data_IF_174777551766
#
_entry.id   IF_174777551766
#
_cell.length_a   1.000
_cell.length_b   1.000
_cell.length_c   1.000
_cell.angle_alpha   90.00
_cell.angle_beta   90.00
_cell.angle_gamma   90.00
#
_symmetry.space_group_name_H-M   'P 1'
#
loop_
_entity.id
_entity.type
_entity.pdbx_description
1 polymer ?
#
# COMPACT_ATOMS: atom_id res chain seq x y z
N UNK A 1 4.96 16.27 -1.93
CA UNK A 1 5.81 15.56 -2.57
C UNK A 1 5.76 14.22 -3.20
N UNK A 2 6.57 13.62 -4.20
CA UNK A 2 6.57 12.39 -5.20
C UNK A 2 7.56 11.46 -4.38
N UNK A 3 7.24 10.37 -4.38
CA UNK A 3 8.35 9.08 -4.28
C UNK A 3 8.47 8.24 -5.62
N UNK A 4 9.69 8.62 -5.85
CA UNK A 4 9.92 8.01 -7.42
C UNK A 4 10.57 6.68 -7.42
N UNK A 5 10.54 5.47 -8.33
CA UNK A 5 11.09 4.33 -7.59
C UNK A 5 12.04 4.11 -8.44
N UNK A 6 12.49 5.04 -9.35
CA UNK A 6 14.20 5.40 -10.00
C UNK A 6 14.72 6.00 -9.66
N UNK A 7 14.02 7.57 -9.00
CA UNK A 7 14.59 8.82 -9.12
C UNK A 7 14.85 9.17 -7.15
N UNK A 8 13.75 8.82 -6.43
CA UNK A 8 14.10 9.15 -5.06
C UNK A 8 12.67 9.82 -4.93
N UNK A 9 12.89 10.81 -3.40
CA UNK A 9 12.10 11.23 -2.93
C UNK A 9 12.22 12.95 -3.95
N UNK A 10 11.04 13.54 -4.38
CA UNK A 10 11.04 14.99 -4.91
C UNK A 10 9.81 15.71 -4.25
N UNK A 11 10.50 17.07 -4.08
CA UNK A 11 8.91 17.62 -3.88
C UNK A 11 8.55 18.53 -5.53
N UNK A 12 7.18 18.26 -5.71
CA UNK A 12 6.77 18.82 -7.18
C UNK A 12 6.01 20.25 -6.45
N UNK A 13 5.97 21.39 -7.23
CA UNK A 13 4.78 22.29 -7.24
C UNK A 13 4.10 22.14 -8.28
N UNK A 14 2.95 21.67 -7.71
CA UNK A 14 1.26 21.56 -8.85
C UNK A 14 1.22 22.52 -9.75
N UNK A 15 1.59 23.73 -9.00
CA UNK A 15 1.45 25.38 -10.24
C UNK A 15 2.40 25.82 -10.93
N UNK A 16 3.52 25.17 -11.02
CA UNK A 16 4.75 25.70 -11.73
C UNK A 16 5.14 24.28 -12.56
N UNK A 17 5.17 23.20 -12.19
CA UNK A 17 5.53 21.92 -12.42
C UNK A 17 7.52 22.25 -11.77
N UNK A 18 7.55 22.85 -11.36
CA UNK A 18 8.89 22.86 -10.78
C UNK A 18 9.32 21.57 -9.96
N UNK A 19 10.40 21.09 -9.72
CA UNK A 19 10.99 19.78 -9.17
C UNK A 19 12.34 20.24 -8.59
N UNK A 20 11.89 19.66 -7.11
CA UNK A 20 13.33 19.89 -6.30
C UNK A 20 13.54 17.63 -5.82
N UNK A 21 14.60 17.72 -5.96
CA UNK A 21 15.23 16.64 -5.65
C UNK A 21 15.37 17.18 -4.06
N UNK A 22 14.77 15.70 -3.35
CA UNK A 22 14.98 16.18 -1.90
C UNK A 22 16.04 15.35 -1.13
N UNK A 23 15.76 13.68 -1.72
CA UNK A 23 16.84 12.60 -1.45
C UNK A 23 16.65 11.69 -2.67
N UNK A 24 18.07 11.27 -2.92
CA UNK A 24 18.18 10.80 -4.19
C UNK A 24 18.48 9.34 -3.81
N UNK A 25 17.98 8.21 -4.79
CA UNK A 25 18.09 6.77 -4.50
C UNK A 25 19.29 6.43 -3.82
N UNK A 26 20.30 7.01 -4.47
CA UNK A 26 21.84 6.66 -3.84
C UNK A 26 22.02 6.64 -3.13
N UNK A 27 21.72 8.10 -2.02
CA UNK A 27 21.48 8.44 -0.37
C UNK A 27 21.33 7.69 0.55
N UNK A 28 19.82 6.85 0.08
CA UNK A 28 19.37 5.68 0.64
C UNK A 28 19.16 5.75 2.24
N UNK A 29 19.22 4.91 3.02
CA UNK A 29 19.09 4.93 4.30
C UNK A 29 20.20 3.74 5.28
N UNK A 30 20.98 4.10 6.22
CA UNK A 30 22.00 3.22 6.93
C UNK A 30 22.81 2.52 6.30
N UNK A 31 23.25 3.64 4.97
CA UNK A 31 24.09 2.78 3.75
C UNK A 31 23.68 1.85 2.60
N UNK A 32 22.38 1.87 2.89
CA UNK A 32 21.52 1.15 1.88
C UNK A 32 21.06 1.81 1.05
N UNK A 33 21.12 2.07 -0.65
CA UNK A 33 20.51 2.72 -1.45
C UNK A 33 18.68 2.48 -1.32
N UNK A 34 18.24 3.44 -2.02
CA UNK A 34 16.81 3.13 -2.41
C UNK A 34 16.45 1.94 -3.46
N UNK A 35 15.79 0.78 -3.39
CA UNK A 35 15.61 -0.05 -4.52
C UNK A 35 14.58 0.62 -5.31
N UNK A 36 12.96 0.81 -4.53
CA UNK A 36 11.98 0.66 -5.12
C UNK A 36 10.85 1.64 -4.09
N UNK A 37 10.99 3.11 -4.19
CA UNK A 37 9.79 3.65 -3.50
C UNK A 37 8.46 3.68 -3.83
N UNK A 38 7.87 2.72 -3.05
CA UNK A 38 6.12 2.61 -3.19
C UNK A 38 4.91 3.36 -2.47
N UNK A 39 4.89 3.58 -1.02
CA UNK A 39 4.03 4.26 -0.30
C UNK A 39 4.33 5.78 -0.28
N UNK A 40 3.70 6.58 -0.05
CA UNK A 40 4.03 7.79 0.68
C UNK A 40 2.79 8.17 1.18
N UNK A 41 3.18 8.98 2.54
CA UNK A 41 2.16 9.73 3.09
C UNK A 41 3.15 10.93 4.42
N UNK A 42 2.01 11.70 4.02
CA UNK A 42 2.52 13.03 4.52
C UNK A 42 2.05 13.89 5.95
N UNK A 43 2.94 13.44 7.14
CA UNK A 43 2.15 14.42 8.14
C UNK A 43 2.30 15.65 7.77
N UNK A 44 1.66 16.70 8.93
CA UNK A 44 1.96 18.13 9.12
C UNK A 44 3.27 18.28 9.24
N UNK A 45 4.47 17.65 9.61
CA UNK A 45 5.70 17.89 10.27
C UNK A 45 6.68 17.10 9.51
N UNK A 46 6.25 15.98 8.63
CA UNK A 46 7.32 15.16 8.78
C UNK A 46 6.59 13.99 7.52
N UNK A 47 7.40 13.56 6.06
CA UNK A 47 6.97 13.05 5.19
C UNK A 47 7.28 11.46 6.04
N UNK A 48 6.58 10.51 5.58
CA UNK A 48 6.89 8.72 6.01
C UNK A 48 6.36 8.41 4.99
N UNK A 49 7.86 7.51 4.18
CA UNK A 49 7.72 6.63 2.83
C UNK A 49 8.10 5.32 3.49
N UNK A 50 7.18 4.19 2.32
CA UNK A 50 7.47 2.88 2.29
C UNK A 50 8.30 2.73 1.41
N UNK A 51 9.46 1.68 1.54
CA UNK A 51 9.97 1.17 -0.04
C UNK A 51 9.77 -0.11 -0.09
N UNK A 52 10.06 -0.44 -1.06
CA UNK A 52 9.64 -1.73 -1.64
C UNK A 52 11.52 -2.57 -1.35
N UNK A 53 12.02 -3.30 -0.57
CA UNK A 53 13.42 -3.89 -1.27
C UNK A 53 13.54 -5.56 -0.84
N UNK A 54 14.46 -5.98 -1.06
CA UNK A 54 14.32 -7.53 -0.58
C UNK A 54 13.97 -7.72 0.74
N UNK A 55 13.29 -7.02 2.02
CA UNK A 55 12.84 -6.98 3.25
C UNK A 55 12.39 -5.44 3.25
N UNK A 56 11.57 -5.28 2.40
CA UNK A 56 10.81 -3.75 2.77
C UNK A 56 10.92 -3.34 4.07
N UNK A 57 11.12 -1.65 4.01
CA UNK A 57 11.84 -0.97 5.27
C UNK A 57 10.24 -0.09 5.02
N UNK A 58 9.82 0.87 6.64
CA UNK A 58 9.29 1.55 6.37
C UNK A 58 10.18 3.19 7.01
N UNK A 59 10.10 4.31 6.49
CA UNK A 59 11.14 5.17 6.58
C UNK A 59 10.33 6.45 6.83
N UNK A 60 11.18 7.04 7.96
CA UNK A 60 10.45 8.59 8.24
C UNK A 60 11.65 9.65 7.48
N UNK A 61 10.81 10.40 6.58
CA UNK A 61 12.13 11.50 6.45
C UNK A 61 11.57 13.13 6.72
N UNK A 62 12.61 13.80 7.89
CA UNK A 62 12.19 15.42 7.87
C UNK A 62 12.89 16.35 7.00
N UNK A 63 11.72 17.23 6.37
CA UNK A 63 12.26 17.72 5.32
C UNK A 63 13.04 18.86 5.99
N UNK A 64 13.20 19.66 7.23
CA UNK A 64 13.98 20.20 7.93
C UNK A 64 15.21 19.97 7.73
N UNK A 65 15.39 18.92 8.36
CA UNK A 65 17.08 18.26 9.07
C UNK A 65 17.47 17.26 7.47
N UNK A 66 16.68 17.02 6.28
CA UNK A 66 16.99 16.08 5.57
C UNK A 66 17.41 15.02 6.28
N UNK A 67 16.67 14.21 7.24
CA UNK A 67 17.63 13.16 8.08
C UNK A 67 16.36 11.69 7.51
N UNK A 68 16.73 10.94 7.33
CA UNK A 68 15.92 9.68 7.00
C UNK A 68 16.25 8.90 8.33
N UNK A 69 15.37 8.50 8.55
CA UNK A 69 15.31 7.08 9.95
C UNK A 69 14.45 5.74 9.30
N UNK A 70 14.85 4.77 9.70
CA UNK A 70 14.25 3.59 9.54
C UNK A 70 13.68 3.08 10.70
N UNK A 71 12.09 2.94 10.28
CA UNK A 71 11.21 3.03 11.61
C UNK A 71 10.91 1.45 11.83
N UNK A 72 10.75 0.93 10.45
CA UNK A 72 10.76 -0.57 10.63
C UNK A 72 11.32 -1.30 9.14
N UNK A 73 12.21 -2.60 9.52
CA UNK A 73 12.95 -3.44 8.44
C UNK A 73 12.28 -4.54 8.48
N UNK A 74 12.49 -5.59 7.16
CA UNK A 74 11.88 -6.43 7.33
C UNK A 74 10.65 -7.02 7.21
N UNK A 75 9.86 -6.22 6.38
CA UNK A 75 8.62 -6.06 5.91
C UNK A 75 8.52 -6.95 4.46
N UNK A 76 7.37 -7.38 4.76
CA UNK A 76 6.94 -8.15 3.25
C UNK A 76 5.97 -8.00 2.84
N UNK A 77 6.62 -7.16 1.78
CA UNK A 77 6.46 -6.40 -0.03
C UNK A 77 5.76 -5.47 1.09
N UNK A 78 5.93 -4.24 1.56
CA UNK A 78 4.79 -3.04 2.31
C UNK A 78 4.33 -2.50 1.03
N UNK A 79 2.89 -2.26 1.24
CA UNK A 79 2.24 -1.25 -0.55
C UNK A 79 2.05 -0.03 0.52
N UNK A 80 0.79 0.03 1.27
CA UNK A 80 0.53 1.18 1.60
C UNK A 80 0.62 1.41 2.89
N UNK A 81 0.20 2.63 3.13
CA UNK A 81 0.63 3.54 4.81
C UNK A 81 -0.28 4.17 5.01
N UNK A 82 -1.05 4.62 5.59
CA UNK A 82 -1.77 5.77 6.27
C UNK A 82 -1.72 6.39 7.60
N UNK A 83 -1.81 7.56 7.65
CA UNK A 83 -1.63 7.87 9.14
C UNK A 83 -2.99 8.03 10.02
N UNK A 84 -3.16 7.61 11.24
CA UNK A 84 -4.47 7.75 11.77
C UNK A 84 -4.54 9.48 12.22
N UNK A 85 -5.91 10.09 12.01
CA UNK A 85 -6.28 11.53 12.29
C UNK A 85 -5.45 12.41 12.93
N UNK A 86 -4.67 11.89 14.60
CA UNK A 86 -4.09 12.19 15.86
C UNK A 86 -2.14 12.21 15.13
N UNK A 87 -2.47 11.41 13.89
CA UNK A 87 -0.80 11.04 13.96
C UNK A 87 -0.17 10.20 15.18
N UNK A 88 -0.86 9.41 15.80
CA UNK A 88 -0.52 8.68 16.92
C UNK A 88 -0.10 7.17 16.75
N UNK A 89 0.03 7.01 15.58
CA UNK A 89 -0.02 5.69 14.81
C UNK A 89 -0.22 5.43 13.36
N UNK A 90 0.31 4.84 12.77
CA UNK A 90 -0.01 4.80 11.12
C UNK A 90 -0.19 3.25 11.26
N UNK A 91 -1.30 2.83 9.97
CA UNK A 91 -1.49 1.46 9.27
C UNK A 91 -0.43 0.90 8.35
N UNK A 92 -0.36 0.26 8.12
CA UNK A 92 1.15 -0.34 6.87
C UNK A 92 0.14 -1.61 6.35
N UNK A 93 0.32 -1.86 5.21
CA UNK A 93 0.16 -3.21 4.21
C UNK A 93 1.43 -4.19 4.03
N UNK A 94 1.31 -5.28 4.48
CA UNK A 94 2.33 -5.98 3.91
C UNK A 94 1.73 -6.72 2.74
N UNK A 95 1.70 -6.99 1.58
CA UNK A 95 0.85 -7.48 0.50
C UNK A 95 0.70 -8.86 0.82
N UNK A 96 2.31 -9.02 0.16
CA UNK A 96 2.63 -10.72 0.28
C UNK A 96 2.40 -11.38 1.32
N UNK A 97 2.11 -11.42 2.39
CA UNK A 97 1.53 -11.97 3.44
C UNK A 97 0.07 -12.16 3.68
N UNK A 98 -0.69 -10.81 2.93
CA UNK A 98 -2.02 -10.65 3.23
C UNK A 98 -1.96 -10.43 4.69
N UNK A 99 -1.44 -9.34 5.48
CA UNK A 99 -1.08 -8.84 6.26
C UNK A 99 -1.59 -7.11 7.01
N UNK A 100 -2.08 -6.68 7.90
CA UNK A 100 -1.86 -5.33 8.60
C UNK A 100 -1.48 -5.17 9.65
N UNK A 101 -0.28 -4.21 9.79
CA UNK A 101 0.38 -3.64 10.83
C UNK A 101 -0.79 -1.94 10.96
N UNK A 102 -0.26 -2.13 12.55
CA UNK A 102 0.05 -0.51 13.15
C UNK A 102 1.15 -0.69 14.06
N UNK A 103 1.93 0.39 13.86
CA UNK A 103 3.25 0.77 13.89
C UNK A 103 2.91 2.18 15.06
N UNK A 104 3.31 2.04 16.18
CA UNK A 104 2.68 4.05 17.27
C UNK A 104 4.11 4.74 16.96
N UNK A 105 3.77 5.91 16.63
CA UNK A 105 4.56 6.95 16.92
C UNK A 105 4.15 7.55 17.81
N UNK A 106 3.71 7.45 18.41
CA UNK A 106 3.56 8.72 19.96
C UNK A 106 2.91 7.40 20.94
N UNK A 107 2.92 7.99 22.89
CA UNK A 107 2.59 7.37 23.34
C UNK A 107 3.22 5.94 24.33
N UNK A 108 2.84 5.61 25.09
CA UNK A 108 4.08 5.12 25.39
C UNK A 108 3.97 3.48 24.63
N UNK A 109 3.65 3.14 23.61
CA UNK A 109 3.95 2.25 22.48
C UNK A 109 5.38 2.75 21.44
N UNK A 110 5.35 4.07 21.53
CA UNK A 110 5.83 4.66 20.45
C UNK A 110 7.47 3.73 20.28
N UNK A 111 7.55 3.65 19.09
CA UNK A 111 8.57 3.01 18.48
C UNK A 111 8.25 1.45 17.98
N UNK A 112 7.10 1.03 18.16
CA UNK A 112 6.07 -0.91 18.49
C UNK A 112 5.61 -1.11 17.40
N UNK A 113 5.54 -2.32 16.99
CA UNK A 113 4.49 -2.18 15.96
C UNK A 113 3.68 -3.79 16.55
N UNK A 114 2.48 -3.61 16.34
CA UNK A 114 1.32 -4.83 16.22
C UNK A 114 0.42 -4.95 14.82
N UNK A 115 -0.01 -6.37 15.18
CA UNK A 115 -0.10 -7.45 14.07
C UNK A 115 -1.90 -6.25 14.49
N UNK A 116 -2.81 -5.73 13.10
CA UNK A 116 -4.25 -5.70 13.34
C UNK A 116 -5.16 -6.62 12.60
N UNK A 117 -4.69 -7.28 11.26
CA UNK A 117 -5.22 -7.68 11.11
C UNK A 117 -4.57 -8.94 10.27
N UNK A 118 -4.48 -10.36 9.93
CA UNK A 118 -3.58 -11.20 9.67
C UNK A 118 -4.44 -12.10 9.18
N UNK A 119 -3.79 -13.11 8.11
CA UNK A 119 -4.95 -13.91 6.94
C UNK A 119 -5.50 -13.33 6.32
N UNK A 120 -5.60 -12.02 5.77
CA UNK A 120 -6.55 -11.16 5.37
C UNK A 120 -7.21 -12.38 3.98
N UNK A 121 -8.52 -12.30 3.76
CA UNK A 121 -9.13 -12.80 2.60
C UNK A 121 -8.60 -12.21 1.30
N UNK A 122 -7.93 -11.69 1.06
CA UNK A 122 -7.39 -11.01 0.01
C UNK A 122 -5.29 -10.20 0.33
N UNK A 123 -5.10 -9.90 -0.93
CA UNK A 123 -3.94 -8.87 -0.57
C UNK A 123 -4.12 -7.76 -0.44
N UNK A 124 -3.53 -7.07 0.79
CA UNK A 124 -3.70 -5.16 0.54
C UNK A 124 -2.92 -5.04 -0.03
N UNK A 125 -3.19 -3.71 -0.73
CA UNK A 125 -2.29 -2.66 -1.49
C UNK A 125 -2.43 -1.27 -0.35
N UNK A 126 -2.94 0.15 -1.20
CA UNK A 126 -3.06 0.54 -0.75
C UNK A 126 -4.04 1.23 0.60
N UNK A 127 -3.49 2.08 1.49
CA UNK A 127 -4.30 2.51 3.03
C UNK A 127 -4.69 3.67 2.52
N UNK A 128 -5.96 4.19 2.46
CA UNK A 128 -6.39 5.40 2.76
C UNK A 128 -7.08 5.93 3.67
N UNK A 129 -6.78 7.08 4.42
CA UNK A 129 -7.95 7.77 5.46
C UNK A 129 -9.38 8.27 4.41
N UNK A 130 -10.72 7.54 5.34
CA UNK A 130 -12.07 8.36 4.69
C UNK A 130 -11.81 9.62 4.85
N UNK A 131 -12.73 9.98 3.77
CA UNK A 131 -13.54 11.40 3.53
C UNK A 131 -13.36 12.28 5.00
N UNK A 132 -13.99 11.26 6.10
CA UNK A 132 -15.13 11.51 7.11
C UNK A 132 -13.81 11.54 8.42
N UNK A 133 -12.32 11.03 8.13
CA UNK A 133 -11.41 10.72 9.14
C UNK A 133 -11.75 9.60 9.84
N UNK A 134 -13.09 8.81 9.78
CA UNK A 134 -13.47 8.23 11.25
C UNK A 134 -13.25 6.10 10.73
N UNK A 135 -12.65 6.51 9.68
CA UNK A 135 -12.06 4.83 9.02
C UNK A 135 -11.03 4.77 7.90
N UNK A 136 -10.19 3.86 7.97
CA UNK A 136 -9.43 3.52 6.59
C UNK A 136 -10.22 2.32 5.90
N UNK A 137 -9.56 2.74 4.56
CA UNK A 137 -9.99 2.47 3.05
C UNK A 137 -8.65 1.42 2.36
N UNK A 138 -8.93 -0.03 2.79
CA UNK A 138 -8.07 -0.44 2.21
C UNK A 138 -8.14 -1.55 0.97
N UNK A 139 -7.36 -0.89 -0.33
CA UNK A 139 -7.38 -1.84 -1.78
C UNK A 139 -7.16 -2.85 -1.75
N UNK A 140 -7.54 -3.95 -2.18
CA UNK A 140 -7.37 -5.45 -2.33
C UNK A 140 -6.83 -5.78 -3.62
N UNK A 141 -6.00 -6.02 -3.76
CA UNK A 141 -5.25 -6.29 -5.38
C UNK A 141 -5.93 -7.62 -6.02
N UNK A 142 -5.74 -8.61 -5.43
CA UNK A 142 -6.50 -10.09 -5.31
C UNK A 142 -7.22 -10.88 -4.26
N UNK A 143 -8.29 -10.93 -4.61
CA UNK A 143 -8.90 -11.50 -3.18
C UNK A 143 -8.25 -13.22 -3.31
N UNK A 144 -7.95 -13.82 -2.02
CA UNK A 144 -7.14 -15.01 -1.88
C UNK A 144 -8.42 -16.28 -1.42
N UNK A 145 -9.20 -15.77 -2.35
CA UNK A 145 -10.71 -17.23 -2.32
C UNK A 145 -10.43 -18.27 -2.64
N UNK A 146 -10.02 -19.47 -2.13
CA UNK A 146 -10.19 -20.98 -2.60
C UNK A 146 -11.08 -21.35 -3.69
N UNK A 147 -10.50 -21.31 -4.92
CA UNK A 147 -11.70 -22.04 -5.80
C UNK A 147 -11.11 -23.28 -5.77
N UNK A 148 -10.69 -24.07 -7.12
CA UNK A 148 -10.35 -25.44 -6.90
C UNK A 148 -9.05 -25.79 -6.57
N UNK A 149 -8.14 -24.69 -6.59
CA UNK A 149 -6.58 -24.18 -6.31
C UNK A 149 -6.45 -23.54 -5.33
N UNK A 150 -5.33 -23.72 -4.75
CA UNK A 150 -4.92 -22.54 -3.50
C UNK A 150 -4.49 -21.69 -4.82
N UNK A 151 -4.26 -19.81 -3.81
CA UNK A 151 -4.22 -18.94 -4.72
C UNK A 151 -2.51 -18.92 -5.24
N UNK A 152 -2.89 -18.68 -6.71
CA UNK A 152 -1.38 -18.89 -7.46
C UNK A 152 -0.17 -18.84 -6.72
N UNK A 153 -0.09 -17.25 -6.06
CA UNK A 153 0.91 -16.58 -4.97
C UNK A 153 1.11 -17.66 -3.86
N UNK A 154 0.17 -18.60 -3.17
CA UNK A 154 0.39 -18.80 -2.37
C UNK A 154 0.95 -20.72 -2.32
N UNK A 155 0.67 -20.78 -3.61
CA UNK A 155 1.30 -22.63 -4.07
C UNK A 155 2.91 -21.94 -4.59
N UNK A 156 3.19 -20.89 -5.12
CA UNK A 156 4.29 -20.55 -5.44
C UNK A 156 5.40 -20.03 -4.53
N UNK A 157 4.97 -19.48 -3.60
CA UNK A 157 5.36 -18.84 -2.08
C UNK A 157 6.47 -19.97 -1.69
N UNK A 158 6.56 -21.24 -1.62
CA UNK A 158 7.47 -21.78 -0.97
C UNK A 158 8.16 -22.38 -1.82
N UNK A 159 8.64 -22.12 -2.76
CA UNK A 159 9.34 -22.49 -3.92
C UNK A 159 10.19 -21.42 -4.60
N UNK A 160 11.39 -21.14 -4.38
CA UNK A 160 11.84 -20.10 -4.43
C UNK A 160 12.82 -20.32 -6.17
N UNK A 161 12.97 -21.85 -6.30
CA UNK A 161 13.37 -22.10 -7.79
C UNK A 161 12.46 -22.19 -8.64
N UNK A 162 11.07 -22.21 -8.35
CA UNK A 162 10.35 -22.20 -9.27
C UNK A 162 9.51 -20.98 -9.50
N UNK A 163 9.88 -19.77 -8.44
CA UNK A 163 9.61 -18.53 -8.94
C UNK A 163 10.34 -18.01 -10.04
N UNK A 164 11.70 -18.27 -9.77
CA UNK A 164 12.63 -17.82 -10.75
C UNK A 164 12.84 -18.23 -11.86
N UNK A 165 12.53 -19.27 -12.17
CA UNK A 165 12.30 -20.20 -13.84
C UNK A 165 11.26 -19.86 -14.04
N UNK A 166 9.88 -19.55 -13.47
CA UNK A 166 8.90 -19.13 -14.20
C UNK A 166 8.40 -17.67 -14.35
N UNK A 167 9.41 -16.61 -13.69
CA UNK A 167 9.24 -15.75 -13.79
C UNK A 167 10.51 -15.40 -15.59
N UNK A 168 11.01 -16.26 -15.66
CA UNK A 168 12.05 -15.89 -16.79
C UNK A 168 11.25 -16.62 -18.01
N UNK A 169 10.34 -17.68 -18.23
CA UNK A 169 9.81 -18.69 -19.34
C UNK A 169 8.29 -18.65 -19.88
N UNK A 170 7.60 -17.39 -18.17
CA UNK A 170 5.98 -17.64 -18.51
C UNK A 170 6.30 -15.67 -18.59
N UNK A 171 5.26 -14.72 -19.70
CA UNK A 171 5.48 -13.54 -19.93
C UNK A 171 4.41 -13.37 -18.69
N UNK A 172 4.70 -12.34 -17.84
CA UNK A 172 3.90 -11.83 -16.60
C UNK A 172 2.35 -11.78 -16.72
N UNK A 173 1.87 -11.10 -18.65
CA UNK A 173 0.74 -11.09 -18.71
C UNK A 173 0.09 -12.74 -18.72
N UNK A 174 0.44 -13.46 -18.56
CA UNK A 174 -0.48 -15.03 -18.58
C UNK A 174 -0.66 -14.92 -17.40
N UNK A 175 -0.46 -14.46 -15.94
CA UNK A 175 -0.69 -14.83 -15.12
C UNK A 175 -1.66 -13.69 -14.57
N UNK A 176 -2.23 -13.19 -15.16
CA UNK A 176 -3.43 -11.93 -15.32
C UNK A 176 -4.84 -12.86 -15.54
N UNK A 177 -4.64 -13.89 -16.26
CA UNK A 177 -5.87 -15.12 -16.53
C UNK A 177 -6.31 -15.47 -15.48
N UNK A 178 -5.04 -16.00 -14.90
CA UNK A 178 -5.61 -17.28 -13.36
C UNK A 178 -5.83 -15.97 -12.53
N UNK A 179 -5.77 -14.73 -12.37
CA UNK A 179 -6.09 -13.87 -11.07
C UNK A 179 -7.55 -13.89 -11.37
N UNK A 180 -8.65 -13.94 -10.37
CA UNK A 180 -10.26 -13.97 -10.18
C UNK A 180 -10.22 -12.40 -10.77
N UNK A 181 -11.21 -12.05 -11.26
CA UNK A 181 -11.84 -10.72 -11.43
C UNK A 181 -12.83 -10.31 -10.40
N UNK A 182 -11.97 -10.02 -9.31
CA UNK A 182 -13.20 -9.50 -8.12
C UNK A 182 -12.38 -8.55 -7.48
N UNK A 183 -13.05 -6.69 -7.58
CA UNK A 183 -12.62 -5.87 -6.69
C UNK A 183 -13.16 -5.67 -5.20
N UNK A 184 -12.51 -5.67 -4.34
CA UNK A 184 -12.57 -5.61 -2.92
C UNK A 184 -11.70 -4.36 -2.45
N UNK A 185 -12.57 -3.86 -1.68
CA UNK A 185 -12.31 -2.49 -0.90
C UNK A 185 -12.40 -2.91 0.80
N UNK A 186 -11.76 -2.73 1.79
CA UNK A 186 -11.72 -3.20 2.93
C UNK A 186 -11.99 -1.79 3.78
N UNK A 187 -13.07 -1.90 4.61
CA UNK A 187 -13.23 -0.49 5.51
C UNK A 187 -13.18 -1.01 7.21
N UNK A 188 -11.83 -0.42 7.48
CA UNK A 188 -11.43 -0.62 8.85
C UNK A 188 -11.51 0.57 10.04
N UNK A 189 -12.82 0.69 10.90
CA UNK A 189 -11.83 1.37 12.13
C UNK A 189 -10.95 1.78 12.32
N UNK A 190 -10.76 2.62 13.44
CA UNK A 190 -9.71 3.11 13.56
C UNK A 190 -8.77 2.70 14.97
N UNK A 191 -9.48 1.62 15.41
CA UNK A 191 -9.06 0.50 16.24
C UNK A 191 -8.79 -0.25 15.37
N UNK A 192 -8.66 -0.50 14.63
CA UNK A 192 -8.57 -1.76 13.70
C UNK A 192 -9.23 -2.47 13.01
N UNK A 193 -10.94 -2.85 13.74
CA UNK A 193 -11.80 -3.59 13.43
C UNK A 193 -12.30 -3.51 12.00
N UNK A 194 -12.56 -4.49 11.19
CA UNK A 194 -13.36 -4.48 10.15
C UNK A 194 -15.11 -4.15 10.42
N UNK A 195 -14.99 -2.76 9.78
CA UNK A 195 -16.60 -2.27 9.62
C UNK A 195 -17.12 -2.98 8.63
N UNK A 196 -16.61 -2.66 7.34
CA UNK A 196 -17.11 -3.32 6.30
C UNK A 196 -16.55 -3.65 5.16
N UNK A 197 -17.55 -3.89 3.68
CA UNK A 197 -15.85 -4.30 2.37
C UNK A 197 -17.23 -4.14 1.23
N UNK A 198 -16.82 -3.58 0.31
CA UNK A 198 -17.58 -3.23 -1.29
C UNK A 198 -16.45 -4.32 -1.88
N UNK A 199 -17.85 -4.40 -2.68
CA UNK A 199 -17.10 -5.92 -3.45
C UNK A 199 -17.74 -5.29 -5.07
N UNK A 200 -16.98 -5.97 -6.49
CA UNK A 200 -17.51 -6.20 -7.35
C UNK A 200 -16.87 -7.24 -8.15
N UNK A 201 -17.84 -8.55 -7.57
CA UNK A 201 -17.37 -9.95 -7.83
C UNK A 201 -17.27 -10.34 -8.78
N UNK A 202 -17.73 -9.75 -10.29
CA UNK A 202 -17.75 -10.02 -11.43
C UNK A 202 -16.58 -9.37 -12.23
N UNK A 203 -16.22 -8.10 -11.64
CA UNK A 203 -14.78 -7.47 -12.22
C UNK A 203 -16.00 -6.37 -13.01
N UNK A 204 -16.61 -5.96 -13.15
CA UNK A 204 -17.65 -5.51 -14.00
C UNK A 204 -16.93 -3.68 -14.07
N UNK A 205 -17.23 -3.15 -12.98
CA UNK A 205 -16.17 -2.05 -12.92
C UNK A 205 -14.64 -1.80 -13.04
N UNK A 206 -14.21 -2.71 -12.02
CA UNK A 206 -12.97 -2.82 -11.57
C UNK A 206 -12.44 -4.01 -11.32
N UNK A 207 -11.50 -4.79 -11.74
CA UNK A 207 -11.40 -6.19 -12.02
C UNK A 207 -10.15 -6.60 -10.64
N UNK A 208 -9.15 -5.21 -10.16
CA UNK A 208 -8.35 -5.33 -8.64
C UNK A 208 -8.75 -3.75 -8.57
N UNK A 209 -8.74 -3.50 -7.35
CA UNK A 209 -8.20 -2.33 -6.68
C UNK A 209 -6.93 -1.91 -5.93
N UNK A 210 -6.26 -1.29 -6.19
CA UNK A 210 -4.68 -1.01 -5.75
C UNK A 210 -4.66 0.49 -4.87
N UNK A 211 -5.46 0.98 -5.40
CA UNK A 211 -5.97 2.35 -4.25
C UNK A 211 -7.41 3.06 -4.04
N UNK A 212 -7.72 3.80 -2.74
CA UNK A 212 -8.98 4.00 -2.96
C UNK A 212 -9.34 5.13 -2.56
N UNK A 213 -9.85 6.03 -3.46
CA UNK A 213 -9.61 7.83 -2.71
C UNK A 213 -10.81 8.50 -2.60
N UNK A 214 -11.44 8.83 -0.99
CA UNK A 214 -12.69 9.65 -0.84
C UNK A 214 -12.70 10.80 -1.02
N UNK A 215 -13.43 11.56 -1.84
CA UNK A 215 -13.01 12.85 -1.90
C UNK A 215 -14.18 13.87 -1.11
N UNK A 216 -13.88 15.00 -0.55
CA UNK A 216 -14.77 15.70 -0.12
C UNK A 216 -16.08 16.02 -0.40
N UNK A 217 -16.64 16.15 -1.87
CA UNK A 217 -17.65 16.20 -2.41
C UNK A 217 -18.50 14.52 -2.26
N UNK A 218 -17.61 13.35 -1.63
CA UNK A 218 -18.69 11.71 -1.52
C UNK A 218 -18.34 11.31 -2.63
N UNK A 219 -17.92 11.69 -3.51
CA UNK A 219 -17.12 10.53 -4.49
C UNK A 219 -16.32 9.59 -4.08
N UNK A 220 -16.12 8.20 -4.20
CA UNK A 220 -14.87 6.91 -4.48
C UNK A 220 -14.21 6.92 -5.47
N UNK A 221 -13.07 7.06 -5.64
CA UNK A 221 -11.81 6.71 -6.97
C UNK A 221 -11.91 5.45 -6.31
N UNK A 222 -11.36 4.53 -7.56
CA UNK A 222 -11.26 3.42 -7.22
C UNK A 222 -10.02 3.19 -8.93
N UNK A 223 -8.56 3.23 -8.32
CA UNK A 223 -7.11 3.04 -8.39
C UNK A 223 -7.18 1.45 -9.11
N UNK A 224 -6.66 1.13 -9.83
CA UNK A 224 -6.14 0.12 -10.95
C UNK A 224 -4.81 0.06 -12.02
N UNK A 225 -4.27 -1.01 -11.22
CA UNK A 225 -2.93 -0.70 -12.31
C UNK A 225 -2.86 -1.73 -13.27
N UNK A 226 -3.66 -1.93 -13.76
CA UNK A 226 -4.32 -3.21 -14.80
C UNK A 226 -5.67 -2.10 -15.75
N UNK A 227 -5.48 -1.19 -15.53
CA UNK A 227 -7.37 -0.51 -16.23
C UNK A 227 -6.77 0.85 -17.16
N UNK A 228 -6.81 1.27 -18.23
CA UNK A 228 -6.60 2.31 -18.77
C UNK A 228 -7.42 3.88 -18.25
N UNK A 229 -8.66 3.12 -17.08
CA UNK A 229 -9.67 4.15 -17.20
C UNK A 229 -9.46 4.24 -15.34
N UNK A 230 -10.49 5.37 -14.51
CA UNK A 230 -10.36 5.69 -13.23
C UNK A 230 -12.25 5.20 -12.93
N UNK A 231 -11.92 4.10 -12.44
CA UNK A 231 -13.36 3.84 -11.90
C UNK A 231 -14.23 4.53 -10.90
N UNK A 232 -15.48 5.30 -10.73
CA UNK A 232 -15.68 6.10 -9.73
C UNK A 232 -17.08 5.71 -9.64
N UNK A 233 -17.48 5.95 -8.18
CA UNK A 233 -18.30 5.92 -7.35
C UNK A 233 -19.18 7.16 -6.50
N UNK A 234 -20.28 7.28 -7.31
CA UNK A 234 -21.15 8.36 -6.90
C UNK A 234 -21.52 8.21 -5.36
N UNK A 235 -22.08 6.89 -4.77
CA UNK A 235 -22.23 6.78 -2.87
C UNK A 235 -21.41 5.82 -3.18
N UNK A 236 -21.17 5.45 -1.63
CA UNK A 236 -20.35 4.70 -1.08
C UNK A 236 -21.93 4.22 -0.08
N UNK A 237 -22.05 3.08 -0.52
CA UNK A 237 -22.73 1.88 0.37
C UNK A 237 -21.94 0.26 0.94
N UNK A 238 -20.92 0.36 2.23
CA UNK A 238 -20.33 -0.25 2.20
C UNK A 238 -21.37 -1.82 2.82
#
# INVERSE_FOLDING_TARGET
MVADSYLGLYRVDPQTGEKTLLLANSEGAEGRPFAFLNGLEISSRSGVVIELNSLGRLLSYDPETRRVEVLLDALYMPNGVALSPGEDFLLLAETSIGRILRYWLKGPKAGTSEVVLDNMIGYPDNIRLSASGNAFLVGITTPRFRKLLPPFLDMMAPYPAVKRFLAKVVPLSWYDVLLPRHALVLELALDGGLRGSLHDPDGTLTQAVSDVFQSPGGRTYLGSTDQPYLAVLDEWQP
#
